data_IF_564229759279
#
_entry.id   IF_564229759279
#
_cell.length_a   1.000
_cell.length_b   1.000
_cell.length_c   1.000
_cell.angle_alpha   90.00
_cell.angle_beta   90.00
_cell.angle_gamma   90.00
#
_symmetry.space_group_name_H-M   'P 1'
#
loop_
_entity.id
_entity.type
_entity.pdbx_description
1 polymer ?
#
# COMPACT_ATOMS: atom_id res chain seq x y z
N UNK A 1 -25.46 27.87 -7.51
CA UNK A 1 -26.45 27.03 -5.98
C UNK A 1 -24.75 27.41 -5.15
N UNK A 2 -24.40 28.14 -4.11
CA UNK A 2 -23.05 28.15 -3.24
C UNK A 2 -22.81 26.36 -3.09
N UNK A 3 -21.81 25.52 -3.80
CA UNK A 3 -21.96 24.77 -2.88
C UNK A 3 -20.64 24.86 -1.72
N UNK A 4 -21.26 24.36 -0.57
CA UNK A 4 -20.90 24.49 0.86
C UNK A 4 -19.45 23.44 0.70
N UNK A 5 -18.15 24.27 0.28
CA UNK A 5 -17.12 23.61 0.36
C UNK A 5 -16.75 23.23 2.18
N UNK A 6 -17.56 22.44 2.95
CA UNK A 6 -17.09 22.43 3.75
C UNK A 6 -16.01 21.76 4.29
N UNK A 7 -15.01 22.73 4.21
CA UNK A 7 -13.84 22.96 5.29
C UNK A 7 -13.38 21.54 5.86
N UNK A 8 -12.91 20.55 4.82
CA UNK A 8 -12.27 19.12 5.84
C UNK A 8 -11.77 19.84 7.03
N UNK A 9 -11.56 19.67 8.04
CA UNK A 9 -10.89 19.95 9.18
C UNK A 9 -9.39 19.43 8.79
N UNK A 10 -8.78 20.40 8.92
CA UNK A 10 -6.85 20.01 8.73
C UNK A 10 -6.41 19.00 10.02
N UNK A 11 -7.37 18.68 10.65
CA UNK A 11 -6.80 17.47 11.78
C UNK A 11 -7.80 16.63 11.31
N UNK A 12 -8.48 16.36 10.38
CA UNK A 12 -9.02 15.36 9.67
C UNK A 12 -7.94 14.30 8.53
N UNK A 13 -7.62 15.63 8.10
CA UNK A 13 -6.05 15.34 7.22
C UNK A 13 -5.32 14.78 7.46
N UNK A 14 -4.34 15.58 8.91
CA UNK A 14 -3.32 15.15 9.26
C UNK A 14 -3.62 13.72 10.26
N UNK A 15 -4.98 13.58 10.88
CA UNK A 15 -5.15 12.17 11.16
C UNK A 15 -5.13 10.68 10.05
N UNK A 16 -5.40 11.29 8.89
CA UNK A 16 -5.44 10.78 8.10
C UNK A 16 -4.44 9.70 7.48
N UNK A 17 -3.31 11.04 7.48
CA UNK A 17 -1.87 11.08 7.18
C UNK A 17 -1.12 10.10 7.92
N UNK A 18 -1.38 10.13 9.12
CA UNK A 18 -0.91 9.57 10.46
C UNK A 18 -1.18 8.04 10.02
N UNK A 19 -2.60 7.99 10.21
CA UNK A 19 -2.91 6.21 9.73
C UNK A 19 -2.44 5.75 8.51
N UNK A 20 -2.65 6.51 7.86
CA UNK A 20 -2.16 5.99 6.37
C UNK A 20 -0.38 5.43 6.16
N UNK A 21 0.56 6.29 7.01
CA UNK A 21 1.98 6.38 7.65
C UNK A 21 2.09 4.73 8.58
N UNK A 22 1.24 4.93 9.59
CA UNK A 22 1.20 3.59 9.88
C UNK A 22 0.91 2.15 9.45
N UNK A 23 -0.19 2.67 8.78
CA UNK A 23 -0.77 1.37 7.65
C UNK A 23 0.30 1.00 7.18
N UNK A 24 0.85 1.98 6.18
CA UNK A 24 1.81 1.48 5.20
C UNK A 24 3.28 1.00 5.82
N UNK A 25 4.00 1.42 7.18
CA UNK A 25 4.61 0.90 8.17
C UNK A 25 4.24 -0.25 8.05
N UNK A 26 3.25 -1.04 8.85
CA UNK A 26 2.77 -2.15 9.42
C UNK A 26 2.54 -2.85 7.97
N UNK A 27 2.09 -2.45 7.05
CA UNK A 27 1.76 -3.24 5.65
C UNK A 27 3.55 -4.05 4.95
N UNK A 28 3.90 -3.11 5.35
CA UNK A 28 5.53 -3.49 4.43
C UNK A 28 6.72 -4.39 5.01
N UNK A 29 6.33 -4.12 7.02
CA UNK A 29 6.98 -5.06 7.79
C UNK A 29 6.22 -6.76 7.77
N UNK A 30 5.25 -6.47 7.68
CA UNK A 30 4.18 -7.73 7.96
C UNK A 30 4.93 -8.73 6.31
N UNK A 31 3.97 -8.01 5.17
CA UNK A 31 4.58 -7.69 3.86
C UNK A 31 6.15 -8.82 3.78
N UNK A 32 7.21 -7.94 4.16
CA UNK A 32 8.62 -8.09 3.96
C UNK A 32 8.61 -9.56 4.84
N UNK A 33 8.05 -9.97 5.90
CA UNK A 33 8.25 -11.26 7.07
C UNK A 33 7.71 -12.35 5.60
N UNK A 34 6.26 -11.75 5.58
CA UNK A 34 5.86 -13.30 4.77
C UNK A 34 6.19 -13.76 3.56
N UNK A 35 7.03 -12.46 2.47
CA UNK A 35 7.17 -12.76 1.61
C UNK A 35 9.16 -12.84 1.67
N UNK A 36 9.68 -13.40 3.09
CA UNK A 36 11.07 -13.71 3.48
C UNK A 36 11.52 -14.93 3.00
N UNK A 37 10.75 -16.17 3.03
CA UNK A 37 11.04 -17.34 2.14
C UNK A 37 11.21 -17.86 0.52
N UNK A 38 10.51 -16.34 0.43
CA UNK A 38 10.30 -15.75 -1.08
C UNK A 38 11.56 -15.36 -1.71
N UNK A 39 12.53 -16.22 -3.03
CA UNK A 39 13.90 -15.70 -3.17
C UNK A 39 14.68 -16.81 -3.03
N UNK A 40 15.53 -17.45 -4.05
CA UNK A 40 16.88 -18.30 -3.95
C UNK A 40 17.92 -17.57 -3.66
N UNK A 41 18.64 -17.92 -3.19
CA UNK A 41 20.04 -17.79 -2.96
C UNK A 41 20.92 -17.80 -4.26
N UNK A 42 20.98 -18.44 -4.79
CA UNK A 42 21.58 -19.31 -6.01
C UNK A 42 20.87 -18.63 -7.26
N UNK A 43 20.61 -17.50 -7.62
CA UNK A 43 20.15 -17.06 -8.94
C UNK A 43 20.96 -16.44 -9.97
N UNK A 44 22.53 -16.59 -9.65
CA UNK A 44 23.21 -16.53 -10.78
C UNK A 44 23.55 -17.76 -11.67
N UNK A 45 22.52 -18.54 -11.58
CA UNK A 45 22.98 -19.42 -13.24
C UNK A 45 23.20 -18.96 -14.37
N UNK A 46 24.12 -19.77 -15.27
CA UNK A 46 24.28 -19.04 -16.70
C UNK A 46 23.23 -19.05 -17.38
N UNK A 47 22.26 -20.10 -17.25
CA UNK A 47 21.17 -20.28 -17.83
C UNK A 47 20.04 -19.07 -17.24
N UNK A 48 20.27 -18.68 -16.50
CA UNK A 48 19.04 -17.66 -16.07
C UNK A 48 18.56 -16.62 -16.73
N UNK A 49 17.38 -16.37 -17.44
CA UNK A 49 17.13 -15.07 -18.49
C UNK A 49 15.95 -14.61 -17.35
N UNK A 50 15.82 -14.77 -16.51
CA UNK A 50 14.99 -14.70 -15.74
C UNK A 50 15.08 -13.41 -14.32
N UNK A 51 14.40 -12.11 -14.12
CA UNK A 51 15.25 -11.08 -13.53
C UNK A 51 15.12 -11.70 -12.08
N UNK A 52 15.99 -11.55 -10.87
CA UNK A 52 16.40 -11.84 -10.21
C UNK A 52 14.92 -11.54 -9.02
N UNK A 53 14.35 -12.36 -8.28
CA UNK A 53 13.42 -11.99 -7.50
C UNK A 53 11.98 -11.25 -7.90
N UNK A 54 11.69 -11.53 -9.01
CA UNK A 54 10.89 -10.71 -10.16
C UNK A 54 9.02 -11.72 -8.88
N UNK A 55 9.53 -12.80 -8.46
CA UNK A 55 8.55 -13.67 -8.31
C UNK A 55 8.06 -12.74 -6.74
N UNK A 56 9.09 -12.57 -6.11
CA UNK A 56 8.92 -12.23 -4.70
C UNK A 56 8.69 -10.35 -5.08
N UNK A 57 9.17 -9.98 -5.89
CA UNK A 57 7.62 -8.79 -5.95
C UNK A 57 6.83 -8.57 -6.85
N UNK A 58 5.91 -9.04 -7.58
CA UNK A 58 4.86 -9.89 -8.25
C UNK A 58 4.00 -10.01 -6.60
N UNK A 59 4.41 -10.74 -5.65
CA UNK A 59 3.42 -11.22 -5.17
C UNK A 59 3.88 -10.57 -3.89
N UNK A 60 4.41 -9.58 -3.35
CA UNK A 60 4.70 -8.28 -2.49
C UNK A 60 3.43 -7.27 -2.94
N UNK A 61 3.47 -6.79 -4.05
CA UNK A 61 2.19 -5.85 -4.92
C UNK A 61 1.20 -6.85 -4.54
N UNK A 62 0.74 -7.88 -5.09
CA UNK A 62 -0.31 -8.61 -5.13
C UNK A 62 -1.04 -8.42 -3.72
N UNK A 63 -0.26 -8.86 -2.65
CA UNK A 63 -0.40 -8.73 -1.64
C UNK A 63 -0.53 -7.29 -0.85
N UNK A 64 0.03 -6.48 -0.97
CA UNK A 64 0.01 -5.05 -0.97
C UNK A 64 -1.35 -4.47 -0.97
N UNK A 65 -1.95 -4.76 -2.05
CA UNK A 65 -2.98 -4.36 -3.31
C UNK A 65 -4.22 -5.09 -2.50
N UNK A 66 -3.94 -6.59 -1.92
CA UNK A 66 -5.18 -7.11 -1.58
C UNK A 66 -5.52 -6.33 0.01
N UNK A 67 -4.53 -6.17 0.80
CA UNK A 67 -4.32 -5.24 2.15
C UNK A 67 -4.49 -4.19 2.00
N UNK A 68 -4.55 -3.43 1.29
CA UNK A 68 -5.35 -1.80 0.61
C UNK A 68 -7.09 -1.87 0.15
N UNK A 69 -6.89 -2.88 -0.23
CA UNK A 69 -8.50 -3.13 -0.77
C UNK A 69 -9.24 -3.52 0.59
N UNK A 70 -8.92 -4.52 1.21
CA UNK A 70 -9.31 -4.78 2.19
C UNK A 70 -9.40 -3.77 3.17
N UNK A 71 -8.32 -2.76 3.54
CA UNK A 71 -8.27 -1.82 4.59
C UNK A 71 -9.27 -0.45 4.08
N UNK A 72 -9.76 -0.32 2.60
CA UNK A 72 -10.74 0.45 1.81
C UNK A 72 -11.89 0.11 2.35
N UNK A 73 -12.23 -1.59 2.38
CA UNK A 73 -13.57 -1.55 2.42
C UNK A 73 -13.76 -2.01 4.01
N UNK A 74 -12.97 -2.18 4.32
CA UNK A 74 -13.21 -1.70 6.21
C UNK A 74 -13.33 -0.97 6.91
N UNK A 75 -12.83 0.42 6.12
CA UNK A 75 -12.86 2.03 6.26
C UNK A 75 -13.59 2.53 5.55
N UNK A 76 -14.25 2.21 4.57
CA UNK A 76 -16.04 2.50 3.57
C UNK A 76 -17.08 1.91 4.66
N UNK A 77 -17.00 0.97 5.16
CA UNK A 77 -18.30 0.53 5.74
C UNK A 77 -18.15 1.31 7.21
N UNK A 78 -17.06 2.09 7.99
CA UNK A 78 -16.93 2.60 9.05
C UNK A 78 -17.46 3.84 9.18
N UNK A 79 -16.53 4.42 8.14
CA UNK A 79 -16.48 5.88 7.99
C UNK A 79 -17.94 6.34 7.05
N UNK A 80 -18.47 7.84 8.12
CA UNK A 80 -19.61 8.27 7.04
C UNK A 80 -19.07 8.79 5.64
N UNK A 81 -20.65 8.95 4.83
CA UNK A 81 -20.38 8.96 3.55
C UNK A 81 -19.34 10.19 3.50
N UNK A 82 -19.35 11.29 4.16
CA UNK A 82 -18.98 12.61 3.75
C UNK A 82 -17.01 12.62 3.84
N UNK A 83 -17.01 11.55 4.48
CA UNK A 83 -15.51 11.39 4.27
C UNK A 83 -14.67 10.15 3.28
N UNK A 84 -15.76 9.89 1.95
CA UNK A 84 -15.18 8.96 1.37
C UNK A 84 -14.23 9.47 0.35
N UNK A 85 -14.53 10.44 -0.09
CA UNK A 85 -13.97 11.32 -1.15
C UNK A 85 -12.18 11.47 -0.73
N UNK A 86 -11.77 11.17 0.66
CA UNK A 86 -10.23 11.92 1.60
C UNK A 86 -9.96 10.32 1.23
N UNK A 87 -10.70 9.12 1.42
CA UNK A 87 -10.43 7.70 1.54
C UNK A 87 -9.62 7.23 0.09
N UNK A 88 -10.36 7.56 -0.92
CA UNK A 88 -9.85 7.34 -2.45
C UNK A 88 -8.72 7.75 -2.17
N UNK A 89 -8.05 9.80 -2.22
CA UNK A 89 -7.13 10.03 -2.26
C UNK A 89 -6.25 9.39 -1.67
N UNK A 90 -6.62 8.82 -0.41
CA UNK A 90 -5.22 7.42 -0.18
C UNK A 90 -5.00 6.48 -0.56
N UNK A 91 -6.01 6.04 -1.02
CA UNK A 91 -6.01 4.67 -1.58
C UNK A 91 -5.29 4.67 -3.21
N UNK A 92 -5.02 5.78 -3.80
CA UNK A 92 -4.59 6.36 -5.01
C UNK A 92 -2.70 6.32 -4.45
N UNK A 93 -2.71 7.23 -3.26
CA UNK A 93 -1.44 7.30 -2.54
C UNK A 93 -0.83 5.89 -2.30
N UNK A 94 -1.57 4.93 -1.84
CA UNK A 94 -1.10 3.62 -1.21
C UNK A 94 -1.05 2.78 -2.05
N UNK A 95 -1.46 3.00 -3.91
CA UNK A 95 -0.96 2.00 -5.11
C UNK A 95 0.66 2.51 -5.33
N UNK A 96 0.91 4.29 -5.51
CA UNK A 96 2.02 4.48 -5.92
C UNK A 96 2.97 4.21 -4.50
N UNK A 97 3.22 4.39 -3.45
CA UNK A 97 3.47 4.02 -2.13
C UNK A 97 4.13 2.06 -2.62
N UNK A 98 2.83 1.33 -3.25
CA UNK A 98 3.30 0.22 -3.23
C UNK A 98 4.45 -0.52 -4.68
N UNK A 99 4.93 0.61 -5.07
CA UNK A 99 5.74 0.99 -5.70
C UNK A 99 7.03 1.20 -5.64
N UNK A 100 6.85 1.82 -4.82
CA UNK A 100 8.25 2.67 -3.88
C UNK A 100 8.40 1.05 -3.26
N UNK A 101 7.97 0.55 -2.55
CA UNK A 101 7.91 -0.40 -1.38
C UNK A 101 8.79 -1.32 -1.97
N UNK A 102 8.26 -1.92 -3.23
CA UNK A 102 9.17 -3.02 -4.13
C UNK A 102 10.66 -2.39 -4.55
N UNK A 103 10.04 -1.53 -4.89
CA UNK A 103 11.40 -0.87 -4.95
C UNK A 103 13.02 -0.94 -3.76
N UNK A 104 12.26 -0.46 -2.58
CA UNK A 104 13.28 -0.61 -1.64
C UNK A 104 13.44 -2.27 -1.02
N UNK A 105 12.22 -2.53 -1.25
CA UNK A 105 13.04 -4.37 -0.71
C UNK A 105 13.98 -4.92 -1.76
N UNK A 106 13.77 -4.70 -3.21
CA UNK A 106 14.71 -5.28 -4.66
C UNK A 106 16.26 -4.68 -3.80
N UNK A 107 15.85 -3.52 -3.23
CA UNK A 107 17.41 -3.17 -3.34
C UNK A 107 18.31 -3.30 -2.35
#
# INVERSE_FOLDING_TARGET
MADVTQKTSGWAQVAGAAGFAVFEVVAYYLLRWVTSPLGRPDQFQPENTIVPNWVKAVLFLLLHLVLVVVAVLVLSNQLPRRYRGLVMGWFYLSLLMGFVLVFVLMS
#
